data_IF_577600500798
#
_entry.id   IF_577600500798
#
_cell.length_a   1.000
_cell.length_b   1.000
_cell.length_c   1.000
_cell.angle_alpha   90.00
_cell.angle_beta   90.00
_cell.angle_gamma   90.00
#
_symmetry.space_group_name_H-M   'P 1'
#
loop_
_entity.id
_entity.type
_entity.pdbx_description
1 polymer ?
#
# COMPACT_ATOMS: atom_id res chain seq x y z
N UNK A 1 -1.32 -8.33 -0.86
CA UNK A 1 -1.78 -7.22 0.17
C UNK A 1 -1.25 -6.77 1.62
N UNK A 2 -1.20 -5.69 1.61
CA UNK A 2 -0.83 -5.36 3.14
C UNK A 2 -0.88 -3.70 3.50
N UNK A 3 -0.99 -3.43 4.64
CA UNK A 3 -1.56 -1.48 4.99
C UNK A 3 -0.33 -1.55 6.10
N UNK A 4 0.10 -0.11 5.78
CA UNK A 4 1.10 0.22 6.84
C UNK A 4 2.20 -0.69 7.37
N UNK A 5 2.87 -1.18 7.96
CA UNK A 5 3.65 -2.30 8.75
C UNK A 5 3.36 -3.53 7.95
N UNK A 6 2.25 -3.90 7.67
CA UNK A 6 1.44 -4.77 7.41
C UNK A 6 2.14 -4.87 5.69
N UNK A 7 2.18 -3.89 5.34
CA UNK A 7 3.02 -3.89 3.68
C UNK A 7 4.05 -3.62 3.69
N UNK A 8 5.11 -3.89 4.65
CA UNK A 8 6.38 -4.45 4.83
C UNK A 8 6.63 -5.24 4.46
N UNK A 9 5.26 -6.47 5.26
CA UNK A 9 5.61 -7.81 5.48
C UNK A 9 5.13 -8.61 4.41
N UNK A 10 4.09 -8.07 3.90
CA UNK A 10 3.53 -8.54 2.48
C UNK A 10 5.13 -8.47 1.21
N UNK A 11 5.42 -7.20 1.22
CA UNK A 11 6.46 -6.75 0.10
C UNK A 11 7.99 -8.19 0.22
N UNK A 12 8.22 -8.18 1.98
CA UNK A 12 9.40 -8.63 2.02
C UNK A 12 9.25 -10.55 2.10
N UNK A 13 7.75 -11.14 2.35
CA UNK A 13 7.11 -12.40 2.21
C UNK A 13 7.39 -12.46 0.40
N UNK A 14 6.69 -11.59 -0.59
CA UNK A 14 6.80 -11.82 -1.49
C UNK A 14 8.02 -12.52 -2.60
N UNK A 15 9.06 -10.92 -1.87
CA UNK A 15 10.10 -11.89 -2.04
C UNK A 15 10.74 -12.76 -1.77
N UNK A 16 10.42 -13.34 -0.51
CA UNK A 16 10.57 -15.13 -0.29
C UNK A 16 9.81 -16.14 -1.09
N UNK A 17 8.92 -15.62 -1.59
CA UNK A 17 7.97 -16.67 -2.13
C UNK A 17 8.71 -16.57 -3.72
N UNK A 18 8.98 -15.48 -4.19
CA UNK A 18 10.03 -15.48 -5.14
C UNK A 18 10.67 -16.08 -5.46
N UNK A 19 11.92 -16.37 -4.22
CA UNK A 19 13.01 -17.33 -4.44
C UNK A 19 12.64 -18.98 -3.95
N UNK A 20 11.44 -18.83 -3.64
CA UNK A 20 10.81 -20.32 -3.52
C UNK A 20 9.82 -20.72 -4.76
N UNK A 21 10.85 -19.96 -6.10
CA UNK A 21 9.69 -20.21 -7.34
C UNK A 21 8.04 -20.43 -7.20
N UNK A 22 7.76 -19.39 -6.40
CA UNK A 22 6.14 -19.35 -5.97
C UNK A 22 5.92 -17.94 -6.67
N UNK A 23 5.22 -17.78 -8.01
CA UNK A 23 4.50 -16.85 -8.88
C UNK A 23 3.38 -16.07 -8.45
N UNK A 24 3.22 -15.19 -7.34
CA UNK A 24 2.37 -14.28 -7.04
C UNK A 24 1.74 -13.55 -8.19
N UNK A 25 0.48 -13.21 -8.26
CA UNK A 25 -0.07 -12.81 -9.18
C UNK A 25 -0.04 -11.08 -9.54
N UNK A 26 -0.72 -10.59 -7.97
CA UNK A 26 0.05 -9.28 -8.05
C UNK A 26 0.25 -8.93 -6.58
N UNK A 27 0.61 -7.74 -6.24
CA UNK A 27 1.01 -7.09 -4.60
C UNK A 27 0.41 -5.57 -4.42
N UNK A 28 -0.50 -5.52 -3.63
CA UNK A 28 -0.93 -3.82 -3.62
C UNK A 28 -0.48 -3.43 -2.27
N UNK A 29 0.03 -2.66 -1.87
CA UNK A 29 0.96 -1.87 -0.54
C UNK A 29 0.17 -0.14 -0.14
N UNK A 30 -0.69 -0.41 0.94
CA UNK A 30 -1.22 0.43 0.97
C UNK A 30 -0.55 1.55 2.45
N UNK A 31 -0.29 2.91 1.67
CA UNK A 31 0.18 3.48 2.60
C UNK A 31 1.50 2.68 3.09
N UNK A 32 2.69 2.72 2.87
CA UNK A 32 3.37 0.79 3.73
C UNK A 32 4.45 1.99 4.30
N UNK A 33 4.95 1.41 5.30
CA UNK A 33 6.12 1.38 5.46
C UNK A 33 7.62 0.48 5.01
N UNK A 34 8.55 1.10 4.37
CA UNK A 34 8.97 0.60 3.43
C UNK A 34 10.52 0.71 3.93
N UNK A 35 11.12 1.14 5.07
CA UNK A 35 12.09 1.12 5.64
C UNK A 35 12.74 -0.10 5.90
N UNK A 36 14.18 -0.48 5.17
CA UNK A 36 14.74 -1.89 5.31
C UNK A 36 14.57 -2.17 3.89
N UNK A 37 13.35 -2.03 3.05
CA UNK A 37 13.62 -3.24 2.03
C UNK A 37 14.46 -2.35 0.87
N UNK A 38 14.50 -3.35 0.08
CA UNK A 38 15.91 -2.64 -1.09
C UNK A 38 15.49 -3.59 -2.15
N UNK A 39 15.51 -2.61 -3.13
CA UNK A 39 14.76 -2.79 -4.51
C UNK A 39 15.79 -3.85 -5.43
N UNK A 40 16.90 -3.60 -5.39
CA UNK A 40 17.82 -4.60 -5.86
C UNK A 40 18.46 -6.30 -5.60
N UNK A 41 17.48 -6.35 -4.14
CA UNK A 41 17.18 -7.43 -4.18
C UNK A 41 16.41 -8.22 -4.50
N UNK A 42 15.16 -7.81 -5.50
CA UNK A 42 13.87 -8.37 -6.09
C UNK A 42 14.16 -8.75 -7.71
N UNK A 43 14.04 -9.72 -8.44
CA UNK A 43 14.39 -10.50 -9.97
C UNK A 43 13.05 -9.95 -10.31
N UNK A 44 13.37 -9.75 -11.83
CA UNK A 44 12.84 -8.97 -12.81
C UNK A 44 11.64 -9.94 -12.89
N UNK A 45 10.74 -10.99 -12.44
CA UNK A 45 9.74 -11.25 -12.25
C UNK A 45 8.66 -11.19 -11.12
N UNK A 46 9.15 -9.99 -10.61
CA UNK A 46 8.15 -9.74 -9.00
C UNK A 46 7.08 -9.22 -9.30
N UNK A 47 6.17 -9.29 -9.09
CA UNK A 47 4.70 -9.23 -9.35
C UNK A 47 4.66 -7.52 -9.66
N UNK A 48 3.22 -7.41 -10.59
CA UNK A 48 2.98 -6.45 -10.77
C UNK A 48 2.65 -5.37 -9.33
N UNK A 49 2.67 -4.19 -8.79
CA UNK A 49 2.79 -4.04 -7.67
C UNK A 49 2.00 -2.66 -7.72
N UNK A 50 1.18 -2.43 -6.79
CA UNK A 50 0.17 -1.14 -6.52
C UNK A 50 0.73 -0.35 -5.02
N UNK A 51 1.00 0.60 -5.45
CA UNK A 51 0.79 1.41 -4.14
C UNK A 51 -0.21 2.62 -4.58
N UNK A 52 -0.85 2.23 -3.00
CA UNK A 52 -1.65 3.46 -3.07
C UNK A 52 -1.03 4.08 -1.39
N UNK A 53 -0.57 5.51 -2.19
CA UNK A 53 -0.31 6.26 -1.14
C UNK A 53 -0.87 7.24 -0.77
N UNK A 54 -0.73 8.01 1.02
CA UNK A 54 -1.37 8.62 1.66
C UNK A 54 -0.57 10.32 1.83
N UNK A 55 -0.99 11.16 1.33
CA UNK A 55 -0.41 12.38 0.92
C UNK A 55 0.03 13.15 2.40
N UNK A 56 -0.53 13.06 2.91
CA UNK A 56 -0.70 13.67 4.65
C UNK A 56 0.07 12.82 5.33
N UNK A 57 0.31 11.58 5.13
CA UNK A 57 1.25 10.60 6.04
C UNK A 57 2.76 10.60 5.41
N UNK A 58 3.28 10.92 6.89
CA UNK A 58 5.09 10.98 6.22
C UNK A 58 5.50 9.58 6.36
N UNK A 59 5.06 8.54 6.80
CA UNK A 59 5.39 6.89 6.77
C UNK A 59 5.06 6.67 5.18
N UNK A 60 3.79 6.52 4.81
CA UNK A 60 3.41 6.70 3.28
C UNK A 60 4.36 7.34 2.19
N UNK A 61 4.78 8.88 2.42
CA UNK A 61 5.54 9.72 1.57
C UNK A 61 7.36 9.20 1.46
N UNK A 62 7.46 8.40 2.94
CA UNK A 62 9.00 7.70 2.79
C UNK A 62 8.91 6.73 1.81
N UNK A 63 7.80 6.06 1.47
CA UNK A 63 7.97 5.12 0.45
C UNK A 63 7.82 5.15 -1.00
N UNK A 64 8.09 6.66 -1.28
CA UNK A 64 8.38 7.21 -2.91
C UNK A 64 9.80 7.09 -2.73
N UNK A 65 10.74 6.84 -1.92
CA UNK A 65 11.99 6.56 -2.35
C UNK A 65 11.77 4.91 -2.82
N UNK A 66 11.49 3.91 -2.40
CA UNK A 66 12.13 2.60 -2.65
C UNK A 66 10.69 2.36 -3.93
N UNK A 67 9.59 2.68 -4.61
CA UNK A 67 9.33 3.50 -5.71
C UNK A 67 9.76 3.64 -6.39
N UNK A 68 10.51 4.48 -6.44
CA UNK A 68 11.79 4.66 -7.35
C UNK A 68 12.99 4.29 -7.73
N UNK A 69 13.23 3.11 -6.50
CA UNK A 69 14.09 2.40 -6.39
C UNK A 69 13.80 1.07 -7.55
N UNK A 70 12.78 0.41 -7.29
CA UNK A 70 11.50 -0.20 -7.98
C UNK A 70 11.34 0.07 -9.57
N UNK A 71 10.92 1.31 -10.05
CA UNK A 71 11.17 1.75 -11.61
C UNK A 71 12.73 1.70 -11.60
N UNK A 72 13.88 2.20 -10.95
CA UNK A 72 15.15 2.32 -11.64
C UNK A 72 15.55 0.69 -11.65
N UNK A 73 15.14 -0.46 -11.25
CA UNK A 73 15.08 -1.71 -11.37
C UNK A 73 14.39 -2.48 -12.47
N UNK A 74 13.78 -1.53 -12.85
CA UNK A 74 12.79 -1.74 -14.10
C UNK A 74 11.71 -2.99 -14.25
N UNK A 75 11.59 -3.05 -12.51
CA UNK A 75 10.01 -3.69 -12.82
C UNK A 75 8.79 -2.68 -12.62
N UNK A 76 7.61 -3.76 -12.78
CA UNK A 76 6.22 -2.96 -13.30
C UNK A 76 5.46 -2.29 -11.88
N UNK A 77 5.06 -1.43 -11.85
CA UNK A 77 4.23 -1.01 -10.83
C UNK A 77 3.11 0.26 -11.07
N UNK A 78 2.40 0.77 -10.28
CA UNK A 78 1.36 1.98 -10.84
C UNK A 78 1.34 2.56 -9.24
N UNK A 79 1.25 3.57 -9.55
CA UNK A 79 1.41 4.50 -8.04
C UNK A 79 -0.63 5.54 -8.29
N UNK A 80 -0.88 5.27 -6.84
CA UNK A 80 -2.08 6.12 -7.20
C UNK A 80 -1.69 6.97 -5.56
N UNK A 81 -1.47 8.07 -5.36
CA UNK A 81 -1.55 9.08 -4.45
C UNK A 81 -2.55 10.00 -4.02
N UNK A 82 -3.53 9.62 -2.80
CA UNK A 82 -4.69 10.32 -2.36
C UNK A 82 -3.74 11.71 -1.24
N UNK A 83 -3.68 12.56 -1.95
CA UNK A 83 -2.97 13.83 -1.44
C UNK A 83 -3.40 14.58 0.01
N UNK A 84 -5.04 14.06 0.40
CA UNK A 84 -5.42 14.69 1.57
C UNK A 84 -5.53 13.08 2.75
N UNK A 85 -5.63 12.37 1.91
CA UNK A 85 -5.65 10.85 2.60
C UNK A 85 -4.61 10.86 3.71
N UNK A 86 -4.94 10.94 5.00
CA UNK A 86 -4.15 10.33 6.20
C UNK A 86 -3.78 8.84 6.82
N UNK A 87 -2.74 8.56 7.02
CA UNK A 87 -2.20 7.38 7.64
C UNK A 87 -3.66 6.28 8.26
N UNK A 88 -3.68 5.25 7.08
CA UNK A 88 -4.73 4.30 8.06
C UNK A 88 -6.40 4.56 7.41
N UNK A 89 -6.29 5.46 6.82
CA UNK A 89 -7.35 6.23 5.74
C UNK A 89 -8.96 5.14 5.32
N UNK A 90 -7.91 4.00 4.87
CA UNK A 90 -9.06 2.79 4.45
C UNK A 90 -9.12 2.45 5.82
N UNK A 91 -8.22 1.47 6.44
CA UNK A 91 -9.34 0.37 7.24
C UNK A 91 -9.92 1.04 8.19
N UNK A 92 -9.91 2.47 8.98
CA UNK A 92 -10.03 2.86 9.95
C UNK A 92 -11.48 3.22 9.24
N UNK A 93 -12.14 3.57 8.30
CA UNK A 93 -13.25 3.88 8.08
C UNK A 93 -13.77 2.76 7.55
N UNK A 94 -13.60 1.10 7.89
CA UNK A 94 -14.49 0.01 7.50
C UNK A 94 -15.20 -0.11 8.79
N UNK A 95 -16.11 -0.59 8.13
CA UNK A 95 -17.08 -0.88 9.12
C UNK A 95 -17.00 -1.43 10.81
N UNK A 96 -15.69 -2.53 10.65
CA UNK A 96 -15.19 -3.15 11.40
C UNK A 96 -14.31 -2.23 13.15
N UNK A 97 -14.23 -1.02 12.27
CA UNK A 97 -13.41 -0.79 13.29
C UNK A 97 -13.90 0.95 14.29
N UNK A 98 -15.26 0.83 13.45
CA UNK A 98 -16.38 2.20 13.69
C UNK A 98 -16.98 1.59 15.87
N UNK A 99 -16.61 0.17 16.02
CA UNK A 99 -16.90 0.07 17.50
C UNK A 99 -16.06 -0.09 18.59
N UNK A 100 -14.90 0.45 18.56
CA UNK A 100 -13.44 -0.07 19.87
C UNK A 100 -12.43 0.82 19.83
N UNK A 101 -13.34 2.52 19.81
CA UNK A 101 -12.03 3.41 20.24
C UNK A 101 -12.29 4.66 21.55
N UNK A 102 -11.47 4.42 22.67
CA UNK A 102 -11.22 5.35 23.29
C UNK A 102 -10.28 6.70 23.44
N UNK A 103 -9.83 5.90 21.94
CA UNK A 103 -8.68 7.05 21.65
C UNK A 103 -9.66 8.31 20.61
N UNK A 104 -9.43 9.43 20.49
CA UNK A 104 -9.95 10.36 19.45
C UNK A 104 -8.94 10.01 17.88
N UNK A 105 -9.73 9.81 17.25
CA UNK A 105 -9.78 9.43 15.66
C UNK A 105 -10.36 10.00 14.02
N UNK A 106 -11.26 11.06 15.08
CA UNK A 106 -11.85 12.39 14.23
C UNK A 106 -10.98 12.65 13.12
N UNK A 107 -9.27 12.61 12.74
CA UNK A 107 -8.88 13.23 11.96
C UNK A 107 -8.73 12.08 11.17
N UNK A 108 -9.24 10.78 11.32
CA UNK A 108 -9.23 9.82 9.93
C UNK A 108 -10.49 8.93 9.90
N UNK A 109 -11.13 9.30 11.44
CA UNK A 109 -12.80 8.65 10.57
C UNK A 109 -13.54 10.37 10.81
N UNK A 110 -13.45 10.27 9.55
CA UNK A 110 -14.99 11.30 9.31
C UNK A 110 -15.24 11.57 7.64
N UNK A 111 -15.91 12.02 6.48
CA UNK A 111 -16.40 11.76 5.51
C UNK A 111 -16.11 12.01 4.67
N UNK A 112 -14.54 12.93 4.66
CA UNK A 112 -13.66 12.93 3.78
C UNK A 112 -13.07 12.05 3.62
N UNK A 113 -12.56 11.38 4.10
CA UNK A 113 -11.24 9.89 4.77
C UNK A 113 -12.08 8.53 4.41
N UNK A 114 -13.56 8.67 4.80
CA UNK A 114 -14.56 7.69 4.40
C UNK A 114 -14.44 7.77 2.64
N UNK A 115 -14.55 8.90 2.31
CA UNK A 115 -14.97 9.25 0.62
C UNK A 115 -13.28 8.81 -0.03
N UNK A 116 -12.38 9.09 0.52
CA UNK A 116 -11.06 8.73 0.01
C UNK A 116 -11.06 6.93 0.35
N UNK A 117 -10.94 6.78 1.33
CA UNK A 117 -11.25 5.37 1.49
C UNK A 117 -12.06 4.58 0.50
N UNK A 118 -13.35 4.54 -0.13
CA UNK A 118 -13.88 4.06 -0.51
C UNK A 118 -13.71 4.48 -2.25
N UNK A 119 -13.07 5.38 -2.87
CA UNK A 119 -12.32 5.49 -3.70
C UNK A 119 -10.74 4.79 -3.95
N UNK A 120 -9.78 4.70 -3.18
CA UNK A 120 -8.94 3.63 -2.81
C UNK A 120 -9.30 2.60 -2.88
N UNK A 121 -10.43 1.83 -2.08
CA UNK A 121 -10.75 0.53 -2.79
C UNK A 121 -11.42 0.12 -3.91
N UNK A 122 -12.13 0.95 -4.92
CA UNK A 122 -12.89 1.03 -6.29
C UNK A 122 -11.15 0.60 -6.88
N UNK A 123 -10.36 1.98 -6.42
CA UNK A 123 -9.35 1.86 -7.75
C UNK A 123 -8.47 0.54 -7.90
N UNK A 124 -8.17 -0.11 -5.84
CA UNK A 124 -8.12 -1.54 -5.70
C UNK A 124 -8.67 -2.34 -6.63
N UNK A 125 -9.90 -2.09 -6.59
CA UNK A 125 -10.77 -3.69 -7.23
C UNK A 125 -10.86 -3.21 -8.64
N UNK A 126 -10.53 -2.42 -9.37
CA UNK A 126 -10.70 -2.13 -10.67
C UNK A 126 -9.09 -2.40 -10.96
N UNK A 127 -7.93 -2.09 -10.47
CA UNK A 127 -6.52 -2.58 -10.89
C UNK A 127 -6.31 -3.98 -10.61
N UNK A 128 -6.68 -4.54 -9.77
CA UNK A 128 -7.11 -6.06 -9.72
C UNK A 128 -7.72 -6.65 -10.67
N UNK A 129 -8.77 -6.15 -11.17
CA UNK A 129 -9.74 -7.67 -12.13
C UNK A 129 -8.63 -6.81 -13.97
N UNK A 130 -7.73 -5.98 -13.99
CA UNK A 130 -7.01 -5.95 -15.40
C UNK A 130 -5.42 -6.43 -14.71
N UNK A 131 -5.40 -7.67 -13.99
CA UNK A 131 -4.26 -8.18 -13.75
C UNK A 131 -4.50 -10.13 -14.40
#
# INVERSE_FOLDING_TARGET
MGYSAGAYYAADSTRLLQKADFQMASLVLCYPWTTGLSADKLEKDYPPTLFILSGQDPISQKAKNYVKDMKSAGLELEVIEYENAVHSFIESNNPERMTESTVDMSNVINPEQESLAREAEAAISEWIRLQ
#
